data_IF_709123275273
#
_entry.id   IF_709123275273
#
_cell.length_a   1.000
_cell.length_b   1.000
_cell.length_c   1.000
_cell.angle_alpha   90.00
_cell.angle_beta   90.00
_cell.angle_gamma   90.00
#
_symmetry.space_group_name_H-M   'P 1'
#
loop_
_entity.id
_entity.type
_entity.pdbx_description
1 polymer ?
2 non-polymer ?
3 non-polymer ?
4 non-polymer ?
5 water ?
#
# COMPACT_ATOMS: atom_id res chain seq x y z
N UNK A 39 20.96 1.02 7.98
CA UNK A 39 20.65 -0.19 8.79
C UNK A 39 19.37 -0.84 8.31
N UNK A 40 18.32 -0.04 8.16
CA UNK A 40 17.06 -0.55 7.69
C UNK A 40 17.20 -1.09 6.28
N UNK A 41 17.81 -0.31 5.39
CA UNK A 41 18.02 -0.72 4.01
C UNK A 41 18.55 -2.13 3.91
N UNK A 42 19.66 -2.39 4.59
CA UNK A 42 20.25 -3.71 4.54
C UNK A 42 19.27 -4.74 5.07
N UNK A 43 18.59 -4.41 6.15
CA UNK A 43 17.62 -5.32 6.73
C UNK A 43 16.61 -5.71 5.68
N UNK A 44 15.99 -4.69 5.10
CA UNK A 44 14.98 -4.85 4.07
C UNK A 44 15.52 -5.79 2.98
N UNK A 45 16.54 -5.34 2.27
CA UNK A 45 17.14 -6.12 1.20
C UNK A 45 17.43 -7.56 1.57
N UNK A 46 17.86 -7.78 2.79
CA UNK A 46 18.17 -9.14 3.19
C UNK A 46 16.93 -9.96 3.47
N UNK A 47 15.92 -9.36 4.09
CA UNK A 47 14.72 -10.12 4.38
C UNK A 47 13.98 -10.45 3.09
N UNK A 48 14.06 -9.56 2.10
CA UNK A 48 13.38 -9.80 0.84
C UNK A 48 13.97 -11.06 0.22
N UNK A 49 15.28 -11.24 0.37
CA UNK A 49 15.92 -12.42 -0.18
C UNK A 49 15.75 -13.66 0.69
N UNK A 50 16.05 -13.54 1.98
CA UNK A 50 15.92 -14.69 2.87
C UNK A 50 14.50 -15.25 2.90
N UNK A 51 13.50 -14.38 2.96
CA UNK A 51 12.11 -14.81 2.98
C UNK A 51 11.59 -15.13 1.57
N UNK A 52 12.46 -14.95 0.57
CA UNK A 52 12.13 -15.22 -0.82
C UNK A 52 10.87 -14.50 -1.28
N UNK A 53 10.89 -13.19 -1.11
CA UNK A 53 9.78 -12.37 -1.51
C UNK A 53 9.94 -11.97 -2.95
N UNK A 54 11.08 -11.39 -3.29
CA UNK A 54 11.33 -11.01 -4.67
C UNK A 54 12.81 -11.25 -4.96
N UNK A 55 13.13 -11.53 -6.21
CA UNK A 55 14.51 -11.75 -6.61
C UNK A 55 14.85 -10.53 -7.44
N UNK A 56 15.91 -9.82 -7.08
CA UNK A 56 16.24 -8.60 -7.80
C UNK A 56 17.24 -8.78 -8.93
N UNK A 57 17.73 -9.99 -9.09
CA UNK A 57 18.73 -10.29 -10.11
C UNK A 57 18.25 -10.36 -11.56
N UNK A 58 17.39 -9.43 -11.96
CA UNK A 58 16.88 -9.44 -13.33
C UNK A 58 17.69 -8.46 -14.19
N UNK A 59 18.13 -8.91 -15.37
CA UNK A 59 18.93 -8.11 -16.31
C UNK A 59 18.47 -6.69 -16.60
N UNK A 60 17.28 -6.31 -16.15
CA UNK A 60 16.79 -4.95 -16.39
C UNK A 60 16.47 -4.27 -15.08
N UNK A 61 17.24 -3.25 -14.74
CA UNK A 61 17.09 -2.52 -13.50
C UNK A 61 15.70 -1.91 -13.30
N UNK A 62 15.19 -2.07 -12.09
CA UNK A 62 13.89 -1.52 -11.76
C UNK A 62 12.75 -2.48 -12.06
N UNK A 63 13.08 -3.74 -12.28
CA UNK A 63 12.07 -4.73 -12.59
C UNK A 63 12.40 -6.01 -11.88
N UNK A 64 11.59 -6.37 -10.89
CA UNK A 64 11.87 -7.56 -10.11
C UNK A 64 10.88 -8.69 -10.30
N UNK A 65 11.27 -9.86 -9.82
CA UNK A 65 10.47 -11.06 -9.92
C UNK A 65 9.83 -11.40 -8.61
N UNK A 66 8.55 -11.75 -8.63
CA UNK A 66 7.87 -12.13 -7.40
C UNK A 66 8.05 -13.65 -7.25
N UNK A 67 8.78 -14.08 -6.23
CA UNK A 67 8.97 -15.51 -6.00
C UNK A 67 7.73 -16.04 -5.30
N UNK A 68 7.55 -17.37 -5.28
CA UNK A 68 6.38 -17.98 -4.65
C UNK A 68 5.89 -17.34 -3.36
N UNK A 69 6.75 -17.30 -2.35
CA UNK A 69 6.36 -16.72 -1.06
C UNK A 69 5.89 -15.27 -1.19
N UNK A 70 6.72 -14.41 -1.77
CA UNK A 70 6.31 -13.03 -1.96
C UNK A 70 4.94 -13.02 -2.60
N UNK A 71 4.78 -13.75 -3.70
CA UNK A 71 3.50 -13.78 -4.39
C UNK A 71 2.33 -14.10 -3.48
N UNK A 72 2.51 -15.01 -2.53
CA UNK A 72 1.40 -15.36 -1.65
C UNK A 72 0.97 -14.18 -0.77
N UNK A 73 1.95 -13.40 -0.35
CA UNK A 73 1.67 -12.24 0.48
C UNK A 73 0.93 -11.20 -0.34
N UNK A 74 1.38 -11.01 -1.58
CA UNK A 74 0.79 -10.05 -2.50
C UNK A 74 -0.65 -10.47 -2.76
N UNK A 75 -0.82 -11.77 -2.90
CA UNK A 75 -2.13 -12.34 -3.15
C UNK A 75 -3.07 -12.02 -1.99
N UNK A 76 -2.67 -12.33 -0.76
CA UNK A 76 -3.53 -12.05 0.39
C UNK A 76 -3.75 -10.57 0.62
N UNK A 77 -2.75 -9.75 0.37
CA UNK A 77 -2.90 -8.32 0.56
C UNK A 77 -3.98 -7.84 -0.40
N UNK A 78 -3.98 -8.37 -1.61
CA UNK A 78 -4.99 -7.96 -2.59
C UNK A 78 -6.39 -8.47 -2.26
N UNK A 79 -6.49 -9.64 -1.63
CA UNK A 79 -7.81 -10.15 -1.29
C UNK A 79 -8.47 -9.16 -0.34
N UNK A 80 -7.71 -8.73 0.67
CA UNK A 80 -8.18 -7.76 1.65
C UNK A 80 -8.66 -6.51 0.94
N UNK A 81 -7.82 -6.01 0.03
CA UNK A 81 -8.16 -4.80 -0.69
C UNK A 81 -9.40 -4.95 -1.54
N UNK A 82 -9.48 -6.02 -2.32
CA UNK A 82 -10.64 -6.23 -3.18
C UNK A 82 -11.92 -6.43 -2.39
N UNK A 83 -11.81 -7.09 -1.25
CA UNK A 83 -12.99 -7.31 -0.43
C UNK A 83 -13.64 -5.96 -0.13
N UNK A 84 -12.82 -4.95 0.11
CA UNK A 84 -13.35 -3.62 0.40
C UNK A 84 -13.86 -2.98 -0.88
N UNK A 85 -12.96 -2.84 -1.85
CA UNK A 85 -13.32 -2.21 -3.12
C UNK A 85 -14.53 -2.81 -3.85
N UNK A 86 -14.73 -4.11 -3.75
CA UNK A 86 -15.85 -4.72 -4.47
C UNK A 86 -17.22 -4.41 -3.92
N UNK A 87 -17.29 -3.72 -2.80
CA UNK A 87 -18.58 -3.38 -2.23
C UNK A 87 -19.30 -2.43 -3.15
N UNK A 88 -18.58 -1.44 -3.68
CA UNK A 88 -19.19 -0.44 -4.52
C UNK A 88 -18.43 -0.10 -5.78
N UNK A 89 -17.40 -0.88 -6.08
CA UNK A 89 -16.61 -0.65 -7.28
C UNK A 89 -16.72 -1.86 -8.18
N UNK A 90 -16.59 -1.64 -9.49
CA UNK A 90 -16.64 -2.73 -10.46
C UNK A 90 -15.26 -2.91 -11.08
N UNK A 91 -14.65 -4.07 -10.85
CA UNK A 91 -13.32 -4.31 -11.40
C UNK A 91 -13.42 -4.48 -12.91
N UNK A 92 -12.39 -3.97 -13.60
CA UNK A 92 -12.33 -4.04 -15.05
C UNK A 92 -10.89 -4.33 -15.45
N UNK A 93 -10.59 -4.23 -16.74
CA UNK A 93 -9.25 -4.48 -17.21
C UNK A 93 -9.06 -3.87 -18.60
N UNK A 94 -8.36 -2.75 -18.64
CA UNK A 94 -8.09 -2.02 -19.88
C UNK A 94 -6.72 -2.40 -20.40
N UNK A 95 -6.43 -2.01 -21.64
CA UNK A 95 -5.15 -2.30 -22.29
C UNK A 95 -3.94 -1.70 -21.61
N UNK A 96 -2.77 -2.15 -22.06
CA UNK A 96 -1.51 -1.69 -21.53
C UNK A 96 -0.98 -0.53 -22.34
N UNK A 97 -1.10 -0.64 -23.66
CA UNK A 97 -0.60 0.37 -24.58
C UNK A 97 -1.51 1.53 -24.91
N UNK A 98 -0.93 2.73 -24.96
CA UNK A 98 -1.65 3.96 -25.29
C UNK A 98 -0.95 4.63 -26.46
N UNK A 99 -1.71 5.07 -27.46
CA UNK A 99 -1.16 5.73 -28.64
C UNK A 99 -0.86 7.21 -28.37
N UNK A 100 0.23 7.73 -28.93
CA UNK A 100 0.60 9.13 -28.73
C UNK A 100 -0.63 10.02 -28.75
N UNK A 101 -1.37 9.90 -29.83
CA UNK A 101 -2.60 10.66 -30.04
C UNK A 101 -3.40 10.86 -28.74
N UNK A 102 -3.74 9.75 -28.08
CA UNK A 102 -4.51 9.79 -26.84
C UNK A 102 -3.72 10.30 -25.64
N UNK A 103 -2.53 9.74 -25.45
CA UNK A 103 -1.67 10.10 -24.34
C UNK A 103 -1.36 11.60 -24.27
N UNK A 104 -1.10 12.19 -25.44
CA UNK A 104 -0.76 13.61 -25.52
C UNK A 104 -1.95 14.57 -25.50
N UNK A 105 -3.18 14.03 -25.52
CA UNK A 105 -4.37 14.87 -25.48
C UNK A 105 -4.40 15.77 -24.26
N UNK A 106 -3.56 15.46 -23.28
CA UNK A 106 -3.49 16.23 -22.04
C UNK A 106 -2.61 17.47 -22.16
N UNK A 107 -2.92 18.46 -21.35
CA UNK A 107 -2.16 19.71 -21.35
C UNK A 107 -1.02 19.53 -20.35
N UNK A 108 -1.37 19.53 -19.07
CA UNK A 108 -0.38 19.39 -18.00
C UNK A 108 -0.03 17.93 -17.77
N UNK A 109 -1.02 17.05 -17.90
CA UNK A 109 -0.83 15.61 -17.69
C UNK A 109 0.25 15.02 -18.60
N UNK A 110 0.21 15.35 -19.89
CA UNK A 110 1.22 14.86 -20.84
C UNK A 110 2.60 15.39 -20.42
N UNK A 111 2.61 16.65 -19.98
CA UNK A 111 3.83 17.31 -19.53
C UNK A 111 4.33 16.59 -18.27
N UNK A 112 3.39 16.11 -17.47
CA UNK A 112 3.71 15.42 -16.24
C UNK A 112 4.35 14.04 -16.39
N UNK A 113 4.27 13.46 -17.58
CA UNK A 113 4.86 12.14 -17.84
C UNK A 113 5.70 12.12 -19.12
N UNK A 114 5.90 13.29 -19.71
CA UNK A 114 6.68 13.45 -20.94
C UNK A 114 7.80 12.44 -21.15
N UNK A 115 8.93 12.68 -20.48
CA UNK A 115 10.11 11.85 -20.59
C UNK A 115 10.04 10.74 -19.55
N UNK A 116 8.84 10.44 -19.09
CA UNK A 116 8.68 9.40 -18.08
C UNK A 116 8.05 8.12 -18.62
N UNK A 117 7.69 8.16 -19.90
CA UNK A 117 7.04 7.04 -20.58
C UNK A 117 7.95 6.19 -21.45
N UNK A 118 7.74 4.88 -21.49
CA UNK A 118 8.50 3.97 -22.35
C UNK A 118 7.75 3.94 -23.69
N UNK A 119 8.46 3.83 -24.80
CA UNK A 119 7.77 3.81 -26.10
C UNK A 119 8.04 2.61 -26.99
N UNK A 120 6.98 1.92 -27.42
CA UNK A 120 7.17 0.82 -28.35
C UNK A 120 7.04 1.56 -29.67
N UNK A 121 8.03 1.38 -30.53
CA UNK A 121 8.07 2.06 -31.82
C UNK A 121 7.97 1.12 -33.02
N UNK A 122 8.40 -0.12 -32.83
CA UNK A 122 8.38 -1.10 -33.90
C UNK A 122 7.54 -2.31 -33.55
N UNK A 123 6.98 -2.91 -34.59
CA UNK A 123 6.16 -4.10 -34.47
C UNK A 123 6.88 -5.14 -35.30
N UNK A 124 7.85 -5.76 -34.67
CA UNK A 124 8.67 -6.77 -35.32
C UNK A 124 9.93 -6.09 -35.82
N UNK A 125 9.97 -5.90 -37.13
CA UNK A 125 11.10 -5.22 -37.71
C UNK A 125 10.51 -3.97 -38.32
N UNK A 126 9.19 -3.96 -38.41
CA UNK A 126 8.48 -2.83 -38.97
C UNK A 126 8.27 -1.71 -37.96
N UNK A 127 8.42 -0.47 -38.39
CA UNK A 127 8.23 0.65 -37.49
C UNK A 127 6.76 1.05 -37.50
N UNK A 128 6.12 1.01 -36.34
CA UNK A 128 4.71 1.37 -36.24
C UNK A 128 4.52 2.78 -36.76
N UNK A 129 3.39 3.03 -37.41
CA UNK A 129 3.14 4.36 -37.91
C UNK A 129 2.41 5.17 -36.86
N UNK A 130 2.62 4.79 -35.60
CA UNK A 130 1.97 5.46 -34.49
C UNK A 130 2.56 4.87 -33.22
N UNK A 131 3.41 5.63 -32.54
CA UNK A 131 4.06 5.15 -31.33
C UNK A 131 3.04 4.73 -30.29
N UNK A 132 3.40 3.71 -29.52
CA UNK A 132 2.55 3.22 -28.45
C UNK A 132 3.34 3.31 -27.14
N UNK A 133 2.71 3.92 -26.14
CA UNK A 133 3.34 4.12 -24.85
C UNK A 133 2.82 3.14 -23.81
N UNK A 134 3.72 2.60 -23.01
CA UNK A 134 3.30 1.68 -21.96
C UNK A 134 2.64 2.59 -20.93
N UNK A 135 1.42 2.24 -20.52
CA UNK A 135 0.71 3.06 -19.55
C UNK A 135 1.51 3.33 -18.28
N UNK A 136 1.54 4.60 -17.83
CA UNK A 136 2.24 5.03 -16.62
C UNK A 136 1.17 5.06 -15.54
N UNK A 137 -0.06 5.25 -16.02
CA UNK A 137 -1.26 5.30 -15.23
C UNK A 137 -2.29 5.24 -16.36
N UNK A 138 -3.53 4.87 -16.08
CA UNK A 138 -4.49 4.69 -17.17
C UNK A 138 -5.51 5.74 -17.58
N UNK A 139 -5.38 6.98 -17.13
CA UNK A 139 -6.37 8.00 -17.50
C UNK A 139 -6.56 8.09 -19.01
N UNK A 140 -5.45 8.24 -19.72
CA UNK A 140 -5.51 8.37 -21.16
C UNK A 140 -5.95 7.10 -21.89
N UNK A 141 -6.14 6.02 -21.14
CA UNK A 141 -6.57 4.76 -21.72
C UNK A 141 -8.05 4.54 -21.54
N UNK A 142 -8.52 4.75 -20.32
CA UNK A 142 -9.91 4.56 -19.99
C UNK A 142 -10.85 5.70 -20.34
N UNK A 143 -10.37 6.92 -20.22
CA UNK A 143 -11.22 8.05 -20.46
C UNK A 143 -11.84 8.16 -21.84
N UNK A 144 -11.05 7.97 -22.90
CA UNK A 144 -11.72 8.07 -24.19
C UNK A 144 -12.84 7.03 -24.28
N UNK A 145 -12.65 5.91 -23.59
CA UNK A 145 -13.63 4.84 -23.56
C UNK A 145 -14.83 5.24 -22.70
N UNK A 146 -14.57 6.04 -21.67
CA UNK A 146 -15.62 6.51 -20.78
C UNK A 146 -16.55 7.44 -21.54
N UNK A 147 -15.97 8.12 -22.53
CA UNK A 147 -16.73 9.05 -23.35
C UNK A 147 -17.89 8.29 -23.96
N UNK A 148 -17.62 7.05 -24.35
CA UNK A 148 -18.64 6.18 -24.95
C UNK A 148 -19.58 5.62 -23.90
N UNK A 149 -19.02 4.99 -22.88
CA UNK A 149 -19.84 4.38 -21.85
C UNK A 149 -20.79 5.35 -21.14
N UNK A 150 -20.54 6.64 -21.22
CA UNK A 150 -21.41 7.59 -20.53
C UNK A 150 -22.35 8.38 -21.45
N UNK A 151 -23.64 8.32 -21.11
CA UNK A 151 -24.68 9.01 -21.88
C UNK A 151 -25.69 9.70 -20.97
N UNK A 152 -26.51 8.92 -20.27
CA UNK A 152 -27.53 9.48 -19.38
C UNK A 152 -27.11 9.62 -17.93
N UNK A 153 -27.73 10.56 -17.23
CA UNK A 153 -27.44 10.75 -15.82
C UNK A 153 -27.84 9.47 -15.10
N UNK A 154 -28.61 8.62 -15.77
CA UNK A 154 -29.03 7.36 -15.17
C UNK A 154 -27.81 6.44 -15.13
N UNK A 155 -26.85 6.71 -15.99
CA UNK A 155 -25.61 5.94 -16.05
C UNK A 155 -24.74 6.20 -14.82
N UNK A 156 -24.62 7.46 -14.42
CA UNK A 156 -23.80 7.84 -13.28
C UNK A 156 -24.50 7.52 -11.97
N UNK A 157 -23.73 7.25 -10.90
CA UNK A 157 -22.27 7.23 -10.83
C UNK A 157 -21.64 5.90 -11.21
N UNK A 158 -20.45 5.95 -11.79
CA UNK A 158 -19.72 4.75 -12.17
C UNK A 158 -18.45 4.72 -11.35
N UNK A 159 -18.16 3.57 -10.74
CA UNK A 159 -16.95 3.42 -9.94
C UNK A 159 -16.18 2.17 -10.37
N UNK A 160 -15.05 2.38 -11.05
CA UNK A 160 -14.24 1.29 -11.55
C UNK A 160 -12.84 1.23 -10.94
N UNK A 161 -12.17 0.10 -11.13
CA UNK A 161 -10.80 -0.08 -10.65
C UNK A 161 -10.17 -1.32 -11.27
N UNK A 162 -8.85 -1.34 -11.29
CA UNK A 162 -8.10 -2.47 -11.82
C UNK A 162 -6.74 -2.58 -11.14
N UNK A 163 -6.21 -3.79 -11.09
CA UNK A 163 -4.90 -4.05 -10.50
C UNK A 163 -4.07 -4.51 -11.69
N UNK A 164 -3.26 -3.63 -12.22
CA UNK A 164 -2.47 -3.95 -13.38
C UNK A 164 -1.03 -3.56 -13.17
N UNK A 165 -0.22 -3.72 -14.22
CA UNK A 165 1.17 -3.33 -14.12
C UNK A 165 1.37 -2.07 -14.95
N UNK A 166 2.00 -1.07 -14.35
CA UNK A 166 2.25 0.19 -15.03
C UNK A 166 3.75 0.44 -15.08
N UNK A 167 4.17 1.33 -15.95
CA UNK A 167 5.58 1.59 -16.13
C UNK A 167 5.93 3.06 -16.01
N UNK A 168 7.09 3.33 -15.41
CA UNK A 168 7.54 4.70 -15.23
C UNK A 168 9.05 4.81 -15.28
N UNK A 169 9.54 5.52 -16.28
CA UNK A 169 10.98 5.73 -16.47
C UNK A 169 11.38 6.91 -15.60
N UNK A 170 11.98 6.63 -14.44
CA UNK A 170 12.35 7.68 -13.50
C UNK A 170 13.76 7.58 -12.90
N UNK A 171 13.91 8.26 -11.77
CA UNK A 171 15.13 8.33 -10.95
C UNK A 171 16.09 7.18 -11.15
N UNK A 172 17.36 7.49 -11.39
CA UNK A 172 18.34 6.43 -11.55
C UNK A 172 18.26 5.50 -10.34
N UNK A 173 17.74 6.04 -9.23
CA UNK A 173 17.65 5.27 -8.00
C UNK A 173 16.46 4.35 -7.83
N UNK A 174 16.70 3.10 -8.17
CA UNK A 174 15.74 2.01 -8.09
C UNK A 174 15.68 1.47 -6.67
N UNK A 175 14.49 1.10 -6.22
CA UNK A 175 14.32 0.57 -4.89
C UNK A 175 13.18 -0.42 -4.89
N UNK A 176 13.44 -1.66 -4.45
CA UNK A 176 12.47 -2.75 -4.38
C UNK A 176 11.12 -2.40 -3.77
N UNK A 177 10.05 -2.65 -4.52
CA UNK A 177 8.69 -2.40 -4.05
C UNK A 177 8.43 -0.93 -3.71
N UNK A 178 9.42 -0.07 -3.85
CA UNK A 178 9.25 1.33 -3.48
C UNK A 178 9.39 2.29 -4.63
N UNK A 179 10.32 1.99 -5.52
CA UNK A 179 10.56 2.82 -6.68
C UNK A 179 11.02 1.88 -7.77
N UNK A 180 10.06 1.36 -8.53
CA UNK A 180 10.38 0.43 -9.59
C UNK A 180 9.98 1.00 -10.94
N UNK A 181 10.50 0.40 -12.00
CA UNK A 181 10.21 0.84 -13.34
C UNK A 181 8.92 0.12 -13.76
N UNK A 182 8.75 -1.10 -13.29
CA UNK A 182 7.53 -1.84 -13.57
C UNK A 182 6.80 -2.00 -12.25
N UNK A 183 5.77 -1.19 -12.04
CA UNK A 183 5.00 -1.29 -10.81
C UNK A 183 4.09 -2.46 -11.07
N UNK A 184 4.40 -3.60 -10.48
CA UNK A 184 3.62 -4.81 -10.68
C UNK A 184 2.29 -4.90 -9.96
N UNK A 185 2.05 -4.07 -8.96
CA UNK A 185 0.79 -4.15 -8.23
C UNK A 185 0.16 -2.79 -8.10
N UNK A 186 -0.16 -2.20 -9.25
CA UNK A 186 -0.75 -0.88 -9.29
C UNK A 186 -2.26 -0.94 -9.32
N UNK A 187 -2.92 -0.64 -8.21
CA UNK A 187 -4.37 -0.65 -8.19
C UNK A 187 -4.82 0.78 -8.41
N UNK A 188 -5.54 1.03 -9.49
CA UNK A 188 -6.02 2.37 -9.79
C UNK A 188 -7.52 2.35 -9.93
N UNK A 189 -8.19 3.25 -9.21
CA UNK A 189 -9.65 3.35 -9.27
C UNK A 189 -9.97 4.66 -9.93
N UNK A 190 -11.06 4.67 -10.69
CA UNK A 190 -11.52 5.86 -11.40
C UNK A 190 -13.02 5.95 -11.24
N UNK A 191 -13.52 7.11 -10.86
CA UNK A 191 -14.95 7.27 -10.67
C UNK A 191 -15.52 8.41 -11.51
N UNK A 192 -16.81 8.32 -11.80
CA UNK A 192 -17.46 9.35 -12.61
C UNK A 192 -18.73 9.80 -11.90
N UNK A 193 -18.96 11.11 -11.86
CA UNK A 193 -20.13 11.62 -11.17
C UNK A 193 -20.87 12.71 -11.93
N UNK A 194 -22.11 12.96 -11.51
CA UNK A 194 -22.94 13.98 -12.14
C UNK A 194 -22.60 15.38 -11.64
N UNK A 195 -22.42 15.53 -10.33
CA UNK A 195 -22.11 16.83 -9.77
C UNK A 195 -20.77 16.90 -9.06
N UNK A 196 -20.13 18.07 -9.10
CA UNK A 196 -18.85 18.26 -8.42
C UNK A 196 -19.02 17.93 -6.95
N UNK A 197 -20.25 18.05 -6.49
CA UNK A 197 -20.58 17.77 -5.12
C UNK A 197 -20.24 16.31 -4.81
N UNK A 198 -20.83 15.40 -5.58
CA UNK A 198 -20.61 13.97 -5.39
C UNK A 198 -19.14 13.59 -5.55
N UNK A 199 -18.43 14.28 -6.42
CA UNK A 199 -17.02 13.97 -6.61
C UNK A 199 -16.31 14.12 -5.29
N UNK A 200 -16.53 15.23 -4.60
CA UNK A 200 -15.86 15.47 -3.32
C UNK A 200 -16.27 14.41 -2.34
N UNK A 201 -17.54 14.05 -2.36
CA UNK A 201 -18.02 13.03 -1.45
C UNK A 201 -17.26 11.73 -1.73
N UNK A 202 -16.95 11.49 -3.00
CA UNK A 202 -16.23 10.28 -3.39
C UNK A 202 -14.82 10.32 -2.81
N UNK A 203 -14.16 11.47 -2.96
CA UNK A 203 -12.83 11.64 -2.42
C UNK A 203 -12.84 11.24 -0.95
N UNK A 204 -13.90 11.60 -0.24
CA UNK A 204 -13.98 11.27 1.18
C UNK A 204 -14.16 9.77 1.37
N UNK A 205 -14.90 9.15 0.46
CA UNK A 205 -15.14 7.72 0.53
C UNK A 205 -13.85 6.95 0.32
N UNK A 206 -13.09 7.39 -0.68
CA UNK A 206 -11.82 6.75 -1.00
C UNK A 206 -10.96 6.79 0.25
N UNK A 207 -10.87 7.96 0.86
CA UNK A 207 -10.06 8.13 2.05
C UNK A 207 -10.46 7.15 3.15
N UNK A 208 -11.76 6.90 3.25
CA UNK A 208 -12.22 5.98 4.28
C UNK A 208 -11.88 4.56 3.89
N UNK A 209 -11.87 4.31 2.58
CA UNK A 209 -11.54 2.99 2.07
C UNK A 209 -10.08 2.67 2.36
N UNK A 210 -9.20 3.65 2.13
CA UNK A 210 -7.79 3.43 2.38
C UNK A 210 -7.51 3.30 3.86
N UNK A 211 -8.20 4.10 4.68
CA UNK A 211 -7.98 3.98 6.11
C UNK A 211 -8.29 2.54 6.47
N UNK A 212 -9.48 2.07 6.10
CA UNK A 212 -9.86 0.70 6.42
C UNK A 212 -8.85 -0.30 5.87
N UNK A 213 -8.44 -0.10 4.62
CA UNK A 213 -7.48 -1.00 4.03
C UNK A 213 -6.24 -1.04 4.90
N UNK A 214 -5.65 0.13 5.11
CA UNK A 214 -4.44 0.23 5.92
C UNK A 214 -4.60 -0.28 7.35
N UNK A 215 -5.70 0.08 7.99
CA UNK A 215 -5.90 -0.39 9.34
C UNK A 215 -5.83 -1.91 9.37
N UNK A 216 -6.36 -2.56 8.34
CA UNK A 216 -6.32 -4.02 8.26
C UNK A 216 -4.89 -4.49 8.19
N UNK A 217 -4.02 -3.72 7.58
CA UNK A 217 -2.61 -4.08 7.47
C UNK A 217 -1.84 -3.57 8.69
N UNK A 218 -2.56 -2.91 9.60
CA UNK A 218 -1.92 -2.39 10.79
C UNK A 218 -0.92 -1.32 10.41
N UNK A 219 -1.15 -0.67 9.30
CA UNK A 219 -0.25 0.37 8.84
C UNK A 219 -0.77 1.74 9.25
N UNK A 220 0.06 2.53 9.95
CA UNK A 220 -0.29 3.87 10.41
C UNK A 220 -0.07 4.84 9.25
N UNK A 221 -0.69 6.00 9.30
CA UNK A 221 -0.59 6.97 8.21
C UNK A 221 -0.97 8.39 8.58
N UNK A 222 -0.49 9.34 7.77
CA UNK A 222 -0.76 10.75 7.96
C UNK A 222 -1.42 11.23 6.68
N UNK A 223 -2.66 11.70 6.76
CA UNK A 223 -3.39 12.16 5.59
C UNK A 223 -3.27 13.66 5.47
N UNK A 224 -2.83 14.15 4.32
CA UNK A 224 -2.69 15.60 4.13
C UNK A 224 -3.08 16.01 2.74
N UNK A 225 -3.07 17.30 2.47
CA UNK A 225 -3.42 17.78 1.14
C UNK A 225 -2.17 18.32 0.48
N UNK A 226 -1.70 17.62 -0.54
CA UNK A 226 -0.49 18.02 -1.25
C UNK A 226 -0.59 19.45 -1.75
N UNK A 227 0.56 20.14 -1.84
CA UNK A 227 0.65 21.52 -2.31
C UNK A 227 0.22 21.52 -3.76
N UNK A 228 -0.41 22.60 -4.22
CA UNK A 228 -0.86 22.68 -5.60
C UNK A 228 0.20 22.47 -6.69
N UNK A 229 1.46 22.35 -6.31
CA UNK A 229 2.50 22.15 -7.31
C UNK A 229 2.99 20.71 -7.29
N UNK A 230 2.38 19.91 -6.43
CA UNK A 230 2.71 18.50 -6.30
C UNK A 230 1.50 17.64 -6.69
N UNK A 231 0.34 18.27 -6.80
CA UNK A 231 -0.87 17.54 -7.13
C UNK A 231 -0.79 16.79 -8.43
N UNK A 232 -1.62 15.75 -8.55
CA UNK A 232 -1.66 14.93 -9.75
C UNK A 232 -1.84 15.84 -10.96
N UNK A 233 -1.00 15.64 -11.98
CA UNK A 233 -1.02 16.41 -13.23
C UNK A 233 -2.41 16.64 -13.80
N UNK A 234 -2.94 17.83 -13.60
CA UNK A 234 -4.26 18.14 -14.13
C UNK A 234 -5.40 18.10 -13.13
N UNK A 235 -5.17 17.60 -11.93
CA UNK A 235 -6.24 17.52 -10.94
C UNK A 235 -6.55 18.84 -10.29
N UNK A 236 -7.64 18.86 -9.52
CA UNK A 236 -8.05 20.04 -8.78
C UNK A 236 -7.19 20.03 -7.54
N UNK A 237 -7.06 18.85 -6.94
CA UNK A 237 -6.24 18.69 -5.75
C UNK A 237 -5.95 17.23 -5.49
N UNK A 238 -4.94 16.98 -4.66
CA UNK A 238 -4.53 15.62 -4.33
C UNK A 238 -4.44 15.45 -2.83
N UNK A 239 -5.00 14.37 -2.35
CA UNK A 239 -4.93 14.05 -0.94
C UNK A 239 -4.00 12.87 -0.95
N UNK A 240 -3.06 12.84 -0.02
CA UNK A 240 -2.10 11.74 0.05
C UNK A 240 -1.95 11.11 1.43
N UNK A 241 -1.61 9.84 1.43
CA UNK A 241 -1.38 9.10 2.67
C UNK A 241 0.12 8.89 2.69
N UNK A 242 0.76 9.17 3.83
CA UNK A 242 2.19 8.99 3.98
C UNK A 242 2.41 8.18 5.21
N UNK A 243 3.38 7.27 5.19
CA UNK A 243 3.67 6.46 6.36
C UNK A 243 5.17 6.61 6.62
N UNK A 244 5.59 6.24 7.83
CA UNK A 244 6.99 6.38 8.20
C UNK A 244 7.76 5.07 8.16
N UNK A 245 8.90 5.08 7.49
CA UNK A 245 9.72 3.89 7.38
C UNK A 245 10.72 3.82 8.55
N UNK A 246 11.17 2.62 8.93
CA UNK A 246 12.12 2.49 10.04
C UNK A 246 13.41 3.31 9.91
N UNK A 247 13.64 3.89 8.74
CA UNK A 247 14.85 4.67 8.56
C UNK A 247 14.51 6.13 8.71
N UNK A 248 13.39 6.41 9.37
CA UNK A 248 12.97 7.78 9.60
C UNK A 248 12.49 8.51 8.37
N UNK A 249 12.50 7.86 7.22
CA UNK A 249 12.04 8.50 5.99
C UNK A 249 10.56 8.21 5.75
N UNK A 250 9.90 9.13 5.06
CA UNK A 250 8.49 9.00 4.78
C UNK A 250 8.24 8.33 3.43
N UNK A 251 7.12 7.61 3.32
CA UNK A 251 6.77 6.90 2.08
C UNK A 251 5.30 7.10 1.70
N UNK A 252 5.06 7.71 0.54
CA UNK A 252 3.71 7.93 0.06
C UNK A 252 3.10 6.56 -0.27
N UNK A 253 2.03 6.18 0.41
CA UNK A 253 1.43 4.89 0.16
C UNK A 253 0.01 4.95 -0.35
N UNK A 254 -0.36 6.06 -0.97
CA UNK A 254 -1.71 6.18 -1.49
C UNK A 254 -2.07 7.61 -1.82
N UNK A 255 -2.82 7.80 -2.90
CA UNK A 255 -3.24 9.14 -3.28
C UNK A 255 -4.65 9.10 -3.83
N UNK A 256 -5.39 10.17 -3.59
CA UNK A 256 -6.75 10.31 -4.06
C UNK A 256 -6.76 11.65 -4.75
N UNK A 257 -7.23 11.70 -5.98
CA UNK A 257 -7.24 12.94 -6.72
C UNK A 257 -8.64 13.33 -7.12
N UNK A 258 -8.92 14.62 -7.09
CA UNK A 258 -10.21 15.11 -7.50
C UNK A 258 -9.90 15.79 -8.82
N UNK A 259 -10.40 15.20 -9.90
CA UNK A 259 -10.14 15.68 -11.24
C UNK A 259 -11.14 16.71 -11.74
N UNK A 260 -12.14 17.01 -10.92
CA UNK A 260 -13.14 17.98 -11.34
C UNK A 260 -13.63 17.62 -12.73
N UNK A 261 -13.69 18.59 -13.63
CA UNK A 261 -14.15 18.30 -14.98
C UNK A 261 -13.04 18.50 -15.98
N UNK A 262 -11.81 18.61 -15.49
CA UNK A 262 -10.67 18.82 -16.37
C UNK A 262 -10.55 17.75 -17.44
N UNK A 263 -10.51 16.49 -17.02
CA UNK A 263 -10.38 15.39 -17.97
C UNK A 263 -11.65 15.21 -18.80
N UNK A 264 -12.79 15.47 -18.18
CA UNK A 264 -14.07 15.35 -18.87
C UNK A 264 -14.02 16.19 -20.14
N UNK A 265 -13.66 17.45 -20.00
CA UNK A 265 -13.59 18.33 -21.14
C UNK A 265 -12.55 17.86 -22.15
N UNK A 266 -11.43 17.38 -21.66
CA UNK A 266 -10.36 16.93 -22.54
C UNK A 266 -10.78 15.77 -23.43
N UNK A 267 -11.52 14.81 -22.87
CA UNK A 267 -11.95 13.64 -23.62
C UNK A 267 -13.41 13.63 -24.02
N UNK A 268 -14.08 14.76 -23.82
CA UNK A 268 -15.48 14.88 -24.17
C UNK A 268 -16.37 13.86 -23.49
N UNK A 269 -16.36 13.84 -22.16
CA UNK A 269 -17.19 12.90 -21.41
C UNK A 269 -18.39 13.68 -20.87
N UNK A 270 -19.43 13.80 -21.69
CA UNK A 270 -20.63 14.54 -21.31
C UNK A 270 -21.76 13.59 -20.96
N UNK A 271 -22.77 14.10 -20.27
CA UNK A 271 -23.92 13.28 -19.90
C UNK A 271 -25.19 14.12 -19.96
N UNK A 272 -26.31 13.48 -20.28
CA UNK A 272 -27.60 14.15 -20.39
C UNK A 272 -28.32 14.29 -19.05
N UNK A 273 -28.69 15.53 -18.70
CA UNK A 273 -29.38 15.80 -17.45
C UNK A 273 -30.85 15.49 -17.62
N UNK A 274 -31.57 15.29 -16.50
CA UNK A 274 -33.00 14.98 -16.58
C UNK A 274 -33.81 16.07 -17.31
N UNK A 275 -33.20 17.24 -17.49
CA UNK A 275 -33.85 18.34 -18.19
C UNK A 275 -33.61 18.23 -19.69
N UNK A 276 -32.46 17.67 -20.07
CA UNK A 276 -32.15 17.51 -21.47
C UNK A 276 -30.89 18.27 -21.87
N UNK A 277 -30.12 18.70 -20.88
CA UNK A 277 -28.89 19.43 -21.13
C UNK A 277 -27.72 18.46 -21.22
N UNK A 278 -26.56 18.98 -21.62
CA UNK A 278 -25.36 18.18 -21.75
C UNK A 278 -24.17 18.81 -21.05
N UNK A 279 -23.94 18.39 -19.81
CA UNK A 279 -22.83 18.90 -19.01
C UNK A 279 -21.71 17.87 -18.88
N UNK A 280 -20.50 18.35 -18.58
CA UNK A 280 -19.37 17.45 -18.41
C UNK A 280 -19.42 16.80 -17.03
N UNK A 281 -18.92 15.57 -16.95
CA UNK A 281 -18.94 14.83 -15.69
C UNK A 281 -17.83 15.25 -14.74
N UNK A 282 -18.01 14.90 -13.47
CA UNK A 282 -17.04 15.20 -12.43
C UNK A 282 -16.35 13.89 -12.07
N UNK A 283 -15.02 13.86 -12.23
CA UNK A 283 -14.24 12.65 -11.96
C UNK A 283 -13.26 12.73 -10.79
N UNK A 284 -12.92 11.55 -10.27
CA UNK A 284 -11.93 11.41 -9.20
C UNK A 284 -11.23 10.07 -9.45
N UNK A 285 -10.00 9.94 -8.98
CA UNK A 285 -9.28 8.68 -9.14
C UNK A 285 -8.30 8.54 -8.00
N UNK A 286 -8.02 7.30 -7.60
CA UNK A 286 -7.08 7.05 -6.50
C UNK A 286 -6.34 5.74 -6.69
N UNK A 287 -5.17 5.60 -6.07
CA UNK A 287 -4.42 4.36 -6.23
C UNK A 287 -3.31 4.06 -5.24
N UNK A 288 -2.92 2.78 -5.19
CA UNK A 288 -1.89 2.26 -4.31
C UNK A 288 -0.96 1.46 -5.19
N UNK A 289 0.17 1.03 -4.63
CA UNK A 289 1.10 0.21 -5.40
C UNK A 289 1.75 -0.84 -4.50
N UNK A 290 2.83 -1.42 -4.99
CA UNK A 290 3.54 -2.44 -4.24
C UNK A 290 4.04 -1.85 -2.93
N UNK A 291 4.11 -0.52 -2.88
CA UNK A 291 4.56 0.15 -1.67
C UNK A 291 3.80 -0.30 -0.47
N UNK A 292 2.53 -0.59 -0.65
CA UNK A 292 1.71 -1.06 0.45
C UNK A 292 2.36 -2.31 1.02
N UNK A 293 2.87 -3.18 0.15
CA UNK A 293 3.49 -4.42 0.61
C UNK A 293 4.85 -4.16 1.24
N UNK A 294 5.53 -3.13 0.77
CA UNK A 294 6.81 -2.77 1.34
C UNK A 294 6.53 -2.34 2.79
N UNK A 295 5.55 -1.46 2.95
CA UNK A 295 5.16 -0.96 4.27
C UNK A 295 4.87 -2.07 5.26
N UNK A 296 4.05 -3.02 4.86
CA UNK A 296 3.70 -4.11 5.75
C UNK A 296 4.95 -4.85 6.17
N UNK A 297 5.84 -5.09 5.22
CA UNK A 297 7.06 -5.78 5.55
C UNK A 297 7.89 -4.93 6.48
N UNK A 298 8.18 -3.70 6.04
CA UNK A 298 8.99 -2.77 6.80
C UNK A 298 8.45 -2.37 8.17
N UNK A 299 7.21 -1.92 8.22
CA UNK A 299 6.64 -1.47 9.49
C UNK A 299 6.56 -2.48 10.62
N UNK A 300 6.12 -3.69 10.33
CA UNK A 300 6.02 -4.70 11.37
C UNK A 300 7.28 -5.54 11.29
N UNK A 301 8.29 -4.96 10.64
CA UNK A 301 9.57 -5.62 10.49
C UNK A 301 10.03 -6.11 11.84
N UNK A 302 11.19 -6.74 11.89
CA UNK A 302 11.63 -7.29 13.15
C UNK A 302 13.03 -7.87 13.06
N UNK A 303 13.62 -8.14 14.21
CA UNK A 303 14.97 -8.70 14.25
C UNK A 303 14.94 -10.18 13.86
N UNK A 304 13.82 -10.84 14.09
CA UNK A 304 13.69 -12.26 13.75
C UNK A 304 13.32 -12.45 12.29
N UNK A 305 12.84 -11.38 11.65
CA UNK A 305 12.47 -11.45 10.25
C UNK A 305 11.16 -10.77 9.97
N UNK A 306 10.27 -11.45 9.25
CA UNK A 306 8.98 -10.89 8.94
C UNK A 306 8.00 -11.16 10.06
N UNK A 307 7.08 -10.22 10.24
CA UNK A 307 6.02 -10.34 11.24
C UNK A 307 4.85 -9.70 10.50
N UNK A 308 3.87 -10.51 10.12
CA UNK A 308 2.77 -9.99 9.34
C UNK A 308 1.40 -10.14 9.95
N UNK A 309 0.47 -9.26 9.55
CA UNK A 309 -0.89 -9.33 10.06
C UNK A 309 -1.39 -10.70 9.64
N UNK A 310 -2.08 -11.42 10.53
CA UNK A 310 -2.58 -12.76 10.20
C UNK A 310 -3.22 -12.92 8.81
N UNK A 311 -3.99 -11.92 8.38
CA UNK A 311 -4.63 -12.02 7.08
C UNK A 311 -3.74 -11.73 5.88
N UNK A 312 -2.45 -11.54 6.11
CA UNK A 312 -1.53 -11.27 5.02
C UNK A 312 -0.51 -12.39 4.88
N UNK A 313 -0.17 -13.02 6.00
CA UNK A 313 0.80 -14.10 6.02
C UNK A 313 0.42 -15.26 5.09
N UNK A 314 1.43 -15.94 4.55
CA UNK A 314 1.21 -17.06 3.66
C UNK A 314 0.48 -18.17 4.40
N UNK A 315 0.69 -18.25 5.70
CA UNK A 315 0.04 -19.24 6.55
C UNK A 315 -0.33 -18.53 7.84
N UNK A 316 -1.49 -18.83 8.37
CA UNK A 316 -1.91 -18.20 9.60
C UNK A 316 -1.48 -19.07 10.77
N UNK A 317 -1.48 -20.38 10.54
CA UNK A 317 -1.10 -21.33 11.56
C UNK A 317 -0.23 -22.44 10.99
N UNK A 318 0.98 -22.59 11.54
CA UNK A 318 1.87 -23.65 11.09
C UNK A 318 2.00 -24.67 12.21
N UNK A 319 1.59 -25.91 11.96
CA UNK A 319 1.64 -26.96 12.96
C UNK A 319 2.97 -27.70 12.92
N UNK A 320 3.70 -27.68 14.03
CA UNK A 320 4.99 -28.35 14.10
C UNK A 320 4.96 -29.49 15.10
N UNK A 321 4.95 -30.75 14.63
CA UNK A 321 4.92 -31.89 15.55
C UNK A 321 6.33 -32.15 16.12
N UNK A 322 6.40 -32.35 17.43
CA UNK A 322 7.66 -32.65 18.12
C UNK A 322 7.73 -34.16 18.33
N UNK A 323 8.76 -34.79 17.77
CA UNK A 323 8.90 -36.24 17.87
C UNK A 323 10.33 -36.74 18.01
N UNK A 324 10.51 -37.75 18.86
CA UNK A 324 11.81 -38.37 19.09
C UNK A 324 11.67 -39.88 19.10
N UNK A 325 10.76 -40.40 18.29
CA UNK A 325 10.55 -41.85 18.23
C UNK A 325 9.94 -42.34 19.55
N UNK A 326 8.82 -41.73 19.94
CA UNK A 326 8.12 -42.07 21.17
C UNK A 326 6.65 -41.71 21.03
N UNK A 327 5.86 -42.62 20.47
CA UNK A 327 4.43 -42.39 20.25
C UNK A 327 4.26 -41.53 19.00
N UNK A 328 5.29 -41.51 18.18
CA UNK A 328 5.30 -40.74 16.94
C UNK A 328 4.02 -40.94 16.16
N UNK A 329 3.74 -42.19 15.81
CA UNK A 329 2.54 -42.54 15.06
C UNK A 329 1.30 -41.85 15.64
N UNK A 330 1.33 -41.58 16.93
CA UNK A 330 0.20 -40.93 17.60
C UNK A 330 0.30 -39.42 17.58
N UNK A 331 1.52 -38.91 17.64
CA UNK A 331 1.73 -37.47 17.59
C UNK A 331 1.32 -37.00 16.21
N UNK A 332 1.85 -37.65 15.18
CA UNK A 332 1.53 -37.31 13.80
C UNK A 332 0.03 -37.25 13.55
N UNK A 333 -0.65 -38.38 13.73
CA UNK A 333 -2.09 -38.42 13.50
C UNK A 333 -2.85 -37.39 14.34
N UNK A 334 -2.19 -36.85 15.35
CA UNK A 334 -2.81 -35.83 16.18
C UNK A 334 -2.72 -34.49 15.44
N UNK A 335 -1.59 -34.29 14.77
CA UNK A 335 -1.35 -33.07 14.01
C UNK A 335 -2.22 -33.06 12.75
N UNK A 336 -2.15 -34.13 11.97
CA UNK A 336 -2.93 -34.25 10.76
C UNK A 336 -4.38 -33.91 11.05
N UNK A 337 -4.94 -34.61 12.04
CA UNK A 337 -6.32 -34.38 12.42
C UNK A 337 -6.54 -32.90 12.66
N UNK A 338 -5.57 -32.26 13.31
CA UNK A 338 -5.67 -30.84 13.61
C UNK A 338 -5.67 -29.99 12.34
N UNK A 339 -4.74 -30.25 11.45
CA UNK A 339 -4.65 -29.48 10.21
C UNK A 339 -6.01 -29.52 9.51
N UNK A 340 -6.46 -30.71 9.17
CA UNK A 340 -7.75 -30.88 8.50
C UNK A 340 -8.82 -30.07 9.22
N UNK A 341 -8.90 -30.26 10.54
CA UNK A 341 -9.89 -29.57 11.35
C UNK A 341 -9.81 -28.07 11.23
N UNK A 342 -8.59 -27.54 11.11
CA UNK A 342 -8.41 -26.11 10.96
C UNK A 342 -8.84 -25.64 9.57
N UNK A 343 -8.45 -26.38 8.54
CA UNK A 343 -8.81 -26.02 7.17
C UNK A 343 -10.31 -25.86 7.01
N UNK A 344 -11.05 -26.84 7.51
CA UNK A 344 -12.50 -26.81 7.41
C UNK A 344 -13.09 -25.62 8.18
N UNK A 345 -12.30 -25.06 9.08
CA UNK A 345 -12.75 -23.93 9.85
C UNK A 345 -12.41 -22.63 9.12
N UNK A 346 -11.68 -22.76 8.02
CA UNK A 346 -11.30 -21.60 7.23
C UNK A 346 -9.90 -21.06 7.43
N UNK A 347 -9.04 -21.85 8.03
CA UNK A 347 -7.68 -21.40 8.27
C UNK A 347 -6.72 -21.70 7.15
N UNK A 348 -5.71 -20.84 7.00
CA UNK A 348 -4.68 -21.06 6.01
C UNK A 348 -3.60 -21.71 6.85
N UNK A 349 -3.74 -23.01 7.06
CA UNK A 349 -2.80 -23.76 7.89
C UNK A 349 -1.79 -24.59 7.09
N UNK A 350 -0.66 -24.91 7.73
CA UNK A 350 0.37 -25.72 7.09
C UNK A 350 1.07 -26.63 8.11
N UNK A 351 1.01 -27.94 7.87
CA UNK A 351 1.64 -28.91 8.76
C UNK A 351 3.07 -29.15 8.30
N UNK A 352 4.05 -28.75 9.11
CA UNK A 352 5.42 -28.95 8.71
C UNK A 352 5.96 -30.25 9.27
N UNK A 353 5.73 -31.33 8.54
CA UNK A 353 6.18 -32.65 8.96
C UNK A 353 7.52 -33.04 8.35
N UNK A 354 8.27 -32.06 7.83
CA UNK A 354 9.58 -32.34 7.26
C UNK A 354 10.40 -33.03 8.33
N UNK A 355 11.48 -33.67 7.91
CA UNK A 355 12.34 -34.38 8.85
C UNK A 355 13.54 -33.55 9.25
N UNK A 356 13.31 -32.56 10.11
CA UNK A 356 14.40 -31.73 10.58
C UNK A 356 14.13 -31.32 12.01
N UNK A 357 15.15 -30.73 12.63
CA UNK A 357 15.03 -30.29 14.01
C UNK A 357 14.01 -29.17 14.17
N UNK A 358 13.05 -29.39 15.04
CA UNK A 358 11.99 -28.42 15.30
C UNK A 358 12.53 -27.01 15.48
N UNK A 359 13.80 -26.89 15.83
CA UNK A 359 14.36 -25.57 16.01
C UNK A 359 14.41 -24.87 14.67
N UNK A 360 15.03 -25.53 13.71
CA UNK A 360 15.15 -25.00 12.36
C UNK A 360 13.75 -24.66 11.82
N UNK A 361 12.75 -25.48 12.13
CA UNK A 361 11.41 -25.19 11.67
C UNK A 361 10.92 -23.88 12.27
N UNK A 362 11.06 -23.73 13.59
CA UNK A 362 10.63 -22.52 14.25
C UNK A 362 11.21 -21.28 13.58
N UNK A 363 12.52 -21.29 13.41
CA UNK A 363 13.22 -20.18 12.78
C UNK A 363 12.60 -19.82 11.45
N UNK A 364 12.48 -20.82 10.57
CA UNK A 364 11.93 -20.62 9.24
C UNK A 364 10.57 -19.94 9.23
N UNK A 365 9.57 -20.58 9.81
CA UNK A 365 8.23 -20.00 9.83
C UNK A 365 8.17 -18.71 10.60
N UNK A 366 9.19 -18.46 11.40
CA UNK A 366 9.21 -17.25 12.20
C UNK A 366 9.76 -16.09 11.35
N UNK A 367 10.83 -16.35 10.61
CA UNK A 367 11.42 -15.31 9.79
C UNK A 367 10.54 -15.06 8.58
N UNK A 368 9.60 -15.96 8.33
CA UNK A 368 8.68 -15.82 7.21
C UNK A 368 7.43 -15.06 7.61
N UNK A 369 7.19 -14.95 8.91
CA UNK A 369 6.03 -14.19 9.36
C UNK A 369 4.77 -14.92 9.76
N UNK A 370 4.81 -16.25 9.84
CA UNK A 370 3.61 -16.98 10.24
C UNK A 370 3.25 -16.51 11.64
N UNK A 371 2.02 -16.04 11.84
CA UNK A 371 1.53 -15.53 13.13
C UNK A 371 1.51 -16.52 14.28
N UNK A 372 0.99 -17.71 14.03
CA UNK A 372 0.87 -18.70 15.09
C UNK A 372 1.53 -20.02 14.76
N UNK A 373 2.20 -20.57 15.76
CA UNK A 373 2.87 -21.85 15.62
C UNK A 373 2.20 -22.75 16.62
N UNK A 374 1.78 -23.94 16.19
CA UNK A 374 1.15 -24.86 17.10
C UNK A 374 2.06 -26.07 17.23
N UNK A 375 2.58 -26.27 18.44
CA UNK A 375 3.48 -27.37 18.72
C UNK A 375 2.77 -28.48 19.47
N UNK A 376 3.02 -29.72 19.05
CA UNK A 376 2.41 -30.88 19.68
C UNK A 376 3.44 -31.98 19.92
N UNK A 377 3.48 -32.45 21.16
CA UNK A 377 4.41 -33.50 21.55
C UNK A 377 3.75 -34.55 22.41
N UNK A 378 4.44 -35.68 22.66
CA UNK A 378 3.90 -36.79 23.47
C UNK A 378 3.16 -36.28 24.71
N UNK A 379 3.86 -35.48 25.51
CA UNK A 379 3.29 -34.92 26.72
C UNK A 379 1.92 -34.28 26.46
N UNK A 380 1.96 -33.01 26.05
CA UNK A 380 0.76 -32.23 25.76
C UNK A 380 -0.33 -33.10 25.14
N UNK A 381 0.07 -33.88 24.14
CA UNK A 381 -0.85 -34.77 23.45
C UNK A 381 -1.62 -35.63 24.44
N UNK A 382 -0.88 -36.32 25.30
CA UNK A 382 -1.48 -37.19 26.32
C UNK A 382 -2.09 -36.33 27.43
N UNK A 383 -2.88 -35.34 27.04
CA UNK A 383 -3.52 -34.44 27.99
C UNK A 383 -4.60 -33.64 27.26
N UNK A 384 -4.62 -33.78 25.94
CA UNK A 384 -5.60 -33.07 25.12
C UNK A 384 -5.32 -31.58 24.94
N UNK A 385 -4.04 -31.22 24.92
CA UNK A 385 -3.66 -29.82 24.76
C UNK A 385 -2.38 -29.66 23.93
N UNK A 386 -2.10 -28.43 23.51
CA UNK A 386 -0.93 -28.13 22.72
C UNK A 386 -0.33 -26.79 23.11
N UNK A 387 0.75 -26.42 22.45
CA UNK A 387 1.42 -25.15 22.72
C UNK A 387 1.25 -24.21 21.54
N UNK A 388 0.82 -22.97 21.83
CA UNK A 388 0.62 -21.97 20.80
C UNK A 388 1.54 -20.79 21.01
N UNK A 389 2.48 -20.59 20.09
CA UNK A 389 3.43 -19.50 20.19
C UNK A 389 3.03 -18.34 19.26
N UNK A 390 3.18 -17.11 19.74
CA UNK A 390 2.86 -15.90 18.97
C UNK A 390 4.10 -15.38 18.28
N UNK A 391 3.93 -14.72 17.16
CA UNK A 391 5.08 -14.20 16.42
C UNK A 391 5.41 -12.77 16.82
N UNK A 392 4.38 -11.99 17.13
CA UNK A 392 4.58 -10.60 17.50
C UNK A 392 5.21 -10.48 18.88
N UNK A 393 4.70 -11.23 19.83
CA UNK A 393 5.19 -11.22 21.20
C UNK A 393 6.26 -12.27 21.45
N UNK A 394 5.84 -13.53 21.43
CA UNK A 394 6.77 -14.62 21.68
C UNK A 394 6.09 -15.52 22.67
N UNK A 395 5.04 -14.99 23.28
CA UNK A 395 4.27 -15.71 24.27
C UNK A 395 3.79 -17.08 23.83
N UNK A 396 4.30 -18.11 24.48
CA UNK A 396 3.86 -19.45 24.19
C UNK A 396 2.83 -19.72 25.26
N UNK A 397 1.62 -20.07 24.88
CA UNK A 397 0.59 -20.37 25.86
C UNK A 397 0.20 -21.83 25.65
N UNK A 398 -0.65 -22.35 26.52
CA UNK A 398 -1.09 -23.74 26.39
C UNK A 398 -2.59 -23.75 26.32
N UNK A 399 -3.13 -24.34 25.25
CA UNK A 399 -4.57 -24.40 25.06
C UNK A 399 -5.06 -25.82 24.83
N UNK A 400 -6.38 -26.00 24.93
CA UNK A 400 -7.02 -27.30 24.75
C UNK A 400 -7.38 -27.55 23.30
N UNK A 401 -6.77 -28.56 22.72
CA UNK A 401 -7.03 -28.91 21.34
C UNK A 401 -8.52 -29.04 21.09
N UNK A 402 -9.31 -29.01 22.15
CA UNK A 402 -10.75 -29.17 22.06
C UNK A 402 -11.52 -27.98 21.49
N UNK A 403 -11.09 -26.77 21.84
CA UNK A 403 -11.77 -25.59 21.32
C UNK A 403 -10.78 -24.64 20.69
N UNK A 404 -9.57 -25.14 20.46
CA UNK A 404 -8.46 -24.39 19.89
C UNK A 404 -8.82 -23.45 18.73
N UNK A 405 -9.79 -23.83 17.89
CA UNK A 405 -10.16 -22.97 16.79
C UNK A 405 -10.44 -21.56 17.26
N UNK A 406 -11.31 -21.43 18.26
CA UNK A 406 -11.65 -20.12 18.79
C UNK A 406 -10.48 -19.46 19.49
N UNK A 407 -9.64 -20.27 20.10
CA UNK A 407 -8.46 -19.77 20.79
C UNK A 407 -7.59 -19.05 19.76
N UNK A 408 -7.43 -19.70 18.61
CA UNK A 408 -6.63 -19.15 17.54
C UNK A 408 -7.25 -17.89 16.94
N UNK A 409 -8.52 -17.96 16.57
CA UNK A 409 -9.19 -16.79 16.00
C UNK A 409 -8.95 -15.58 16.87
N UNK A 410 -9.15 -15.74 18.18
CA UNK A 410 -8.94 -14.64 19.11
C UNK A 410 -7.50 -14.16 19.07
N UNK A 411 -6.57 -15.10 19.18
CA UNK A 411 -5.16 -14.76 19.17
C UNK A 411 -4.79 -13.90 17.96
N UNK A 412 -5.36 -14.24 16.81
CA UNK A 412 -5.11 -13.48 15.58
C UNK A 412 -5.59 -12.05 15.71
N UNK A 413 -6.81 -11.86 16.20
CA UNK A 413 -7.36 -10.52 16.37
C UNK A 413 -6.44 -9.72 17.27
N UNK A 414 -5.91 -10.38 18.29
CA UNK A 414 -5.01 -9.74 19.24
C UNK A 414 -3.73 -9.26 18.57
N UNK A 415 -3.11 -10.13 17.80
CA UNK A 415 -1.87 -9.79 17.11
C UNK A 415 -1.99 -8.56 16.19
N UNK A 416 -3.09 -8.44 15.46
CA UNK A 416 -3.26 -7.31 14.57
C UNK A 416 -3.30 -6.02 15.37
N UNK A 417 -4.18 -5.99 16.36
CA UNK A 417 -4.36 -4.83 17.22
C UNK A 417 -3.03 -4.42 17.85
N UNK A 418 -2.26 -5.40 18.30
CA UNK A 418 -1.00 -5.08 18.91
C UNK A 418 -0.10 -4.44 17.86
N UNK A 419 0.13 -5.14 16.75
CA UNK A 419 0.97 -4.65 15.67
C UNK A 419 0.52 -3.28 15.21
N UNK A 420 -0.79 -3.12 15.07
CA UNK A 420 -1.33 -1.85 14.63
C UNK A 420 -1.02 -0.76 15.66
N UNK A 421 -1.25 -1.08 16.93
CA UNK A 421 -0.99 -0.12 18.00
C UNK A 421 0.48 0.26 18.03
N UNK A 422 1.34 -0.73 18.30
CA UNK A 422 2.78 -0.50 18.34
C UNK A 422 3.11 0.47 17.22
N UNK A 423 2.70 0.09 16.02
CA UNK A 423 2.96 0.89 14.81
C UNK A 423 2.55 2.35 14.96
N UNK A 424 1.33 2.60 15.42
CA UNK A 424 0.88 3.97 15.58
C UNK A 424 1.70 4.72 16.60
N UNK A 425 2.02 4.06 17.71
CA UNK A 425 2.81 4.69 18.72
C UNK A 425 4.10 5.09 18.04
N UNK A 426 4.84 4.12 17.53
CA UNK A 426 6.10 4.40 16.87
C UNK A 426 6.04 5.58 15.91
N UNK A 427 4.94 5.72 15.18
CA UNK A 427 4.90 6.82 14.23
C UNK A 427 4.64 8.17 14.87
N UNK A 428 3.55 8.28 15.63
CA UNK A 428 3.22 9.56 16.27
C UNK A 428 4.34 10.10 17.12
N UNK A 429 5.14 9.20 17.68
CA UNK A 429 6.25 9.61 18.51
C UNK A 429 7.41 10.12 17.67
N UNK A 430 7.17 10.28 16.37
CA UNK A 430 8.21 10.77 15.46
C UNK A 430 7.75 12.01 14.73
N UNK A 431 6.54 12.45 15.06
CA UNK A 431 6.00 13.66 14.46
C UNK A 431 6.27 14.72 15.51
N UNK A 432 7.22 15.62 15.22
CA UNK A 432 7.60 16.67 16.16
C UNK A 432 7.33 18.07 15.63
N UNK A 433 6.80 18.94 16.50
CA UNK A 433 6.49 20.33 16.15
C UNK A 433 7.74 21.20 16.13
N UNK A 434 7.71 22.23 15.30
CA UNK A 434 8.81 23.16 15.17
C UNK A 434 8.26 24.56 14.98
N UNK A 435 8.84 25.52 15.68
CA UNK A 435 8.40 26.91 15.58
C UNK A 435 9.39 27.69 14.76
N UNK A 436 10.63 27.18 14.68
CA UNK A 436 11.67 27.85 13.93
C UNK A 436 12.25 26.99 12.83
N UNK A 437 12.49 27.59 11.68
CA UNK A 437 13.06 26.87 10.54
C UNK A 437 14.36 26.22 10.96
N UNK A 438 15.03 26.84 11.93
CA UNK A 438 16.29 26.34 12.44
C UNK A 438 16.05 25.10 13.29
N UNK A 439 15.04 25.19 14.15
CA UNK A 439 14.68 24.08 15.03
C UNK A 439 14.33 22.86 14.18
N UNK A 440 13.69 23.11 13.04
CA UNK A 440 13.29 22.04 12.12
C UNK A 440 14.54 21.34 11.65
N UNK A 441 15.43 22.09 10.99
CA UNK A 441 16.66 21.53 10.47
C UNK A 441 17.41 20.71 11.51
N UNK A 442 17.34 21.14 12.77
CA UNK A 442 18.03 20.41 13.82
C UNK A 442 17.35 19.06 14.09
N UNK A 443 16.03 19.09 14.23
CA UNK A 443 15.26 17.88 14.50
C UNK A 443 15.32 16.86 13.37
N UNK A 444 15.11 17.33 12.15
CA UNK A 444 15.15 16.46 10.98
C UNK A 444 16.48 15.73 10.91
N UNK A 445 17.55 16.52 10.86
CA UNK A 445 18.91 15.99 10.76
C UNK A 445 19.36 15.09 11.91
N UNK A 446 18.77 15.26 13.10
CA UNK A 446 19.18 14.44 14.23
C UNK A 446 18.25 13.29 14.56
N UNK A 447 16.94 13.50 14.39
CA UNK A 447 15.97 12.47 14.69
C UNK A 447 15.15 11.98 13.52
N UNK A 448 15.24 12.68 12.39
CA UNK A 448 14.47 12.31 11.20
C UNK A 448 12.99 12.40 11.54
N UNK A 449 12.17 11.55 10.92
CA UNK A 449 10.74 11.60 11.22
C UNK A 449 10.00 12.73 10.54
N UNK A 450 8.80 13.01 11.03
CA UNK A 450 7.95 14.07 10.49
C UNK A 450 8.03 15.33 11.34
N UNK A 451 7.99 16.48 10.67
CA UNK A 451 8.05 17.77 11.34
C UNK A 451 6.75 18.52 11.13
N UNK A 452 6.02 18.74 12.22
CA UNK A 452 4.76 19.48 12.18
C UNK A 452 5.09 20.95 12.30
N UNK A 453 4.30 21.81 11.67
CA UNK A 453 4.57 23.25 11.73
C UNK A 453 3.47 24.07 11.09
N UNK A 454 3.35 25.33 11.49
CA UNK A 454 2.32 26.19 10.90
C UNK A 454 2.95 26.83 9.68
N UNK A 455 2.20 26.89 8.59
CA UNK A 455 2.74 27.43 7.35
C UNK A 455 1.75 28.32 6.64
N UNK A 456 2.26 29.38 6.02
CA UNK A 456 1.43 30.32 5.31
C UNK A 456 0.79 29.69 4.07
N UNK A 457 1.46 28.68 3.52
CA UNK A 457 0.93 28.02 2.34
C UNK A 457 1.18 28.79 1.06
N UNK A 458 2.38 29.28 0.85
CA UNK A 458 2.70 30.02 -0.36
C UNK A 458 3.76 29.30 -1.16
N UNK A 459 3.62 29.32 -2.48
CA UNK A 459 4.60 28.65 -3.33
C UNK A 459 6.03 28.99 -2.92
N UNK A 460 6.42 30.23 -3.17
CA UNK A 460 7.78 30.67 -2.88
C UNK A 460 8.22 30.38 -1.46
N UNK A 461 7.32 30.54 -0.50
CA UNK A 461 7.69 30.29 0.89
C UNK A 461 7.93 28.80 1.11
N UNK A 462 7.09 27.98 0.49
CA UNK A 462 7.22 26.55 0.61
C UNK A 462 8.53 26.07 0.02
N UNK A 463 8.78 26.45 -1.22
CA UNK A 463 10.01 26.06 -1.90
C UNK A 463 11.18 26.45 -1.03
N UNK A 464 11.16 27.69 -0.56
CA UNK A 464 12.22 28.20 0.29
C UNK A 464 12.39 27.31 1.52
N UNK A 465 11.28 26.91 2.15
CA UNK A 465 11.37 26.06 3.31
C UNK A 465 12.06 24.75 2.93
N UNK A 466 11.60 24.13 1.84
CA UNK A 466 12.16 22.87 1.37
C UNK A 466 13.66 22.97 1.11
N UNK A 467 14.06 23.96 0.33
CA UNK A 467 15.46 24.16 -0.01
C UNK A 467 16.33 24.36 1.22
N UNK A 468 15.96 25.32 2.05
CA UNK A 468 16.73 25.62 3.26
C UNK A 468 16.90 24.42 4.17
N UNK A 469 15.87 23.60 4.28
CA UNK A 469 15.93 22.44 5.15
C UNK A 469 16.30 21.15 4.41
N UNK A 470 16.36 21.23 3.08
CA UNK A 470 16.68 20.07 2.25
C UNK A 470 15.68 19.02 2.72
N UNK A 471 14.42 19.25 2.36
CA UNK A 471 13.35 18.38 2.79
C UNK A 471 12.12 18.62 1.90
N UNK A 472 11.08 17.80 2.05
CA UNK A 472 9.88 17.98 1.24
C UNK A 472 8.63 18.23 2.09
N UNK A 473 7.80 19.15 1.63
CA UNK A 473 6.57 19.47 2.33
C UNK A 473 5.55 18.45 1.89
N UNK A 474 5.19 17.56 2.80
CA UNK A 474 4.22 16.51 2.51
C UNK A 474 2.88 17.08 2.12
N UNK A 475 2.38 18.04 2.90
CA UNK A 475 1.09 18.61 2.60
C UNK A 475 0.53 19.35 3.80
N UNK A 476 -0.68 19.87 3.65
CA UNK A 476 -1.30 20.63 4.73
C UNK A 476 -2.54 20.01 5.35
N UNK A 477 -2.98 20.65 6.41
CA UNK A 477 -4.16 20.26 7.17
C UNK A 477 -4.77 21.52 7.77
N UNK A 478 -5.83 22.01 7.14
CA UNK A 478 -6.48 23.22 7.59
C UNK A 478 -6.85 23.15 9.07
N UNK A 479 -6.54 24.22 9.78
CA UNK A 479 -6.84 24.32 11.21
C UNK A 479 -6.67 25.76 11.66
N UNK A 480 -6.62 25.95 12.98
CA UNK A 480 -6.45 27.28 13.54
C UNK A 480 -5.23 27.96 12.96
N UNK A 481 -5.29 29.29 12.86
CA UNK A 481 -4.19 30.05 12.31
C UNK A 481 -2.94 30.08 13.18
N UNK A 482 -2.04 30.99 12.83
CA UNK A 482 -0.80 31.14 13.55
C UNK A 482 0.13 31.91 12.63
N UNK A 483 1.43 31.70 12.79
CA UNK A 483 2.40 32.38 11.94
C UNK A 483 3.32 31.39 11.23
N UNK A 484 3.53 31.62 9.93
CA UNK A 484 4.38 30.73 9.14
C UNK A 484 5.77 30.64 9.72
N UNK A 485 6.16 29.41 10.05
CA UNK A 485 7.47 29.12 10.62
C UNK A 485 8.60 29.81 9.85
N UNK A 486 8.32 30.18 8.61
CA UNK A 486 9.34 30.81 7.77
C UNK A 486 9.20 32.32 7.65
N UNK A 487 8.14 32.77 6.99
CA UNK A 487 7.93 34.20 6.77
C UNK A 487 7.13 34.92 7.85
N UNK A 488 6.82 34.18 8.92
CA UNK A 488 6.08 34.76 10.03
C UNK A 488 4.69 35.31 9.72
N UNK A 489 4.30 35.36 8.45
CA UNK A 489 2.97 35.86 8.10
C UNK A 489 1.88 34.94 8.66
N UNK A 490 0.62 35.23 8.33
CA UNK A 490 -0.48 34.44 8.84
C UNK A 490 -0.46 33.02 8.28
N UNK A 491 -0.50 32.05 9.19
CA UNK A 491 -0.48 30.63 8.82
C UNK A 491 -1.83 29.95 8.94
N UNK A 492 -2.52 29.75 7.81
CA UNK A 492 -3.85 29.11 7.78
C UNK A 492 -3.76 27.58 7.92
N UNK A 493 -2.60 27.02 7.58
CA UNK A 493 -2.44 25.58 7.62
C UNK A 493 -1.43 24.96 8.55
N UNK A 494 -1.72 23.71 8.91
CA UNK A 494 -0.83 22.90 9.73
C UNK A 494 -0.15 22.08 8.63
N UNK A 495 1.18 22.11 8.59
CA UNK A 495 1.89 21.40 7.55
C UNK A 495 2.91 20.44 8.11
N UNK A 496 3.30 19.48 7.29
CA UNK A 496 4.28 18.50 7.69
C UNK A 496 5.34 18.43 6.62
N UNK A 497 6.53 18.03 7.02
CA UNK A 497 7.63 17.89 6.09
C UNK A 497 8.52 16.77 6.58
N UNK A 498 9.33 16.24 5.68
CA UNK A 498 10.24 15.16 6.06
C UNK A 498 11.11 14.78 4.90
N UNK A 499 12.02 13.84 5.13
CA UNK A 499 12.91 13.31 4.11
C UNK A 499 12.11 12.12 3.56
N UNK A 500 11.81 12.16 2.27
CA UNK A 500 10.98 11.12 1.67
C UNK A 500 11.65 10.19 0.67
N UNK A 501 10.92 9.13 0.33
CA UNK A 501 11.36 8.13 -0.64
C UNK A 501 10.90 8.53 -2.03
#
# INVERSE_FOLDING_TARGET
MGSSHHHHHHSSGLVPRGSHMQKPIKKDPNRYHGEKMTEFSEWFHNILEEAEIIDQRYPVKGMHVWMPHGFMIRKNTLKILRRILDRDHEEVLFPLLVPEDELAKEAIHVKGFEDEVYWVTHGGLSKLQRKLALRPTSETVMYPMFALWVRSHTDLPMRFYQVVNTFRYETKHTRPLIRVREITTFKEAHTIHATASEAEEQVERAVEIYKEFFNSLGIPYLITRRPPWDKFPGSEYTVAFDTLMPDGKTLQIGTVHNLGQTFARTFEIKFETPEGDHEYVHQTCYGLSDRVIASVIAIHGDESGLCLPPDVAAHQVVIVPIIFKKAAEEVMEACRELRSRLEAAGFRVHLDDRDIRAGRKYYEWEMRGVPLRVEIGPRDLEKGAAVISRRDTGEKVTADLQGIEETLRELMKDILENLRTRAWERMESEIREAETLEEASRIVDEKRGIISFMWCGEEECGMDVEEKVRVDILGIQEEGSGTCINCGREAPYRAYLARTY
#
